data_IF_763443584860
#
_entry.id   IF_763443584860
#
_cell.length_a   1.000
_cell.length_b   1.000
_cell.length_c   1.000
_cell.angle_alpha   90.00
_cell.angle_beta   90.00
_cell.angle_gamma   90.00
#
_symmetry.space_group_name_H-M   'P 1'
#
loop_
_entity.id
_entity.type
_entity.pdbx_description
1 polymer ?
#
# COMPACT_ATOMS: atom_id res chain seq x y z
N UNK A 1 -1.40 84.39 17.37
CA UNK A 1 -2.13 83.26 18.09
C UNK A 1 -2.33 82.18 17.22
N UNK A 2 -1.48 81.08 17.02
CA UNK A 2 -2.01 79.53 15.99
C UNK A 2 -1.68 78.78 16.63
N UNK A 3 -2.83 77.65 16.54
CA UNK A 3 -3.22 76.11 17.34
C UNK A 3 -2.39 75.73 16.72
N UNK A 4 -1.41 75.21 17.55
CA UNK A 4 -0.65 73.62 17.52
C UNK A 4 -1.75 72.12 17.49
N UNK A 5 -1.58 71.47 16.49
CA UNK A 5 -2.56 70.29 16.30
C UNK A 5 -1.48 69.43 16.50
N UNK A 6 -1.93 68.28 17.53
CA UNK A 6 -1.32 67.39 17.83
C UNK A 6 -1.27 66.01 17.15
N UNK A 7 -1.19 65.50 16.04
CA UNK A 7 -1.51 64.26 15.56
C UNK A 7 -0.94 63.29 16.61
N UNK A 8 -1.38 62.39 17.14
CA UNK A 8 -1.83 61.14 17.74
C UNK A 8 -1.60 60.45 16.50
N UNK A 9 -0.22 59.54 16.05
CA UNK A 9 0.08 58.33 15.76
C UNK A 9 -0.28 57.19 16.45
N UNK A 10 -1.81 56.44 15.82
CA UNK A 10 -1.79 55.64 16.55
C UNK A 10 -1.04 54.11 15.58
N UNK A 11 -0.32 53.49 16.26
CA UNK A 11 0.58 52.58 15.52
C UNK A 11 -0.15 51.55 15.77
N UNK A 12 -1.29 51.28 14.82
CA UNK A 12 -1.87 49.73 14.54
C UNK A 12 -0.90 48.32 14.38
N UNK A 13 -0.34 47.88 15.56
CA UNK A 13 0.06 46.36 15.65
C UNK A 13 -0.87 45.43 14.94
N UNK A 14 -1.16 45.27 13.38
CA UNK A 14 -1.52 44.61 12.89
C UNK A 14 -0.62 42.99 12.99
N UNK A 15 -0.86 41.95 14.08
CA UNK A 15 -0.54 40.68 14.70
C UNK A 15 -1.16 40.12 13.34
N UNK A 16 -0.57 39.88 12.06
CA UNK A 16 -0.50 39.06 11.14
C UNK A 16 -1.11 37.64 11.80
N UNK A 17 -2.02 37.20 11.65
CA UNK A 17 -2.73 35.70 11.93
C UNK A 17 -2.06 34.91 11.04
N UNK A 18 -1.24 34.17 10.53
CA UNK A 18 -1.02 33.32 9.46
C UNK A 18 -2.18 32.89 9.50
N UNK A 19 -2.75 32.70 7.85
CA UNK A 19 -4.26 31.85 7.57
C UNK A 19 -3.60 30.86 7.70
N UNK A 20 -4.66 29.58 7.97
CA UNK A 20 -4.48 28.11 7.38
C UNK A 20 -3.80 27.85 6.06
N UNK A 21 -2.76 27.36 6.27
CA UNK A 21 -2.15 27.37 4.59
C UNK A 21 -3.68 25.91 4.05
N UNK A 22 -4.18 26.04 2.99
CA UNK A 22 -4.77 25.13 2.63
C UNK A 22 -3.77 23.93 2.01
N UNK A 23 -3.93 22.71 2.79
CA UNK A 23 -3.43 21.21 2.46
C UNK A 23 -3.47 20.98 0.68
N UNK A 24 -2.89 21.08 0.30
CA UNK A 24 -3.08 20.75 -1.21
C UNK A 24 -3.68 19.53 -1.21
N UNK A 25 -4.81 19.40 -2.22
CA UNK A 25 -5.46 18.15 -2.33
C UNK A 25 -5.03 16.96 -2.54
N UNK A 26 -3.69 16.89 -3.22
CA UNK A 26 -2.82 15.90 -3.85
C UNK A 26 -2.30 15.39 -2.62
N UNK A 27 -2.10 15.74 -1.45
CA UNK A 27 -0.93 14.91 -0.34
C UNK A 27 -1.62 13.68 0.04
N UNK A 28 -3.07 13.53 0.69
CA UNK A 28 -3.53 12.49 1.40
C UNK A 28 -3.23 11.33 -0.35
N UNK A 29 -3.46 11.45 -1.22
CA UNK A 29 -3.28 10.58 -2.63
C UNK A 29 -1.71 9.96 -2.64
N UNK A 30 -0.46 11.26 -2.45
CA UNK A 30 0.54 10.75 -2.75
C UNK A 30 1.06 9.62 -1.02
N UNK A 31 0.42 9.82 0.03
CA UNK A 31 0.67 9.25 1.27
C UNK A 31 -0.13 7.35 0.70
N UNK A 32 -1.04 7.34 -0.15
CA UNK A 32 -1.32 6.33 -0.55
C UNK A 32 -0.56 5.54 -1.79
N UNK A 33 -0.36 6.57 -2.82
CA UNK A 33 0.33 6.01 -4.05
C UNK A 33 2.20 5.89 -3.62
N UNK A 34 2.60 6.27 -2.97
CA UNK A 34 4.23 6.04 -1.99
C UNK A 34 4.18 5.20 -1.03
N UNK A 35 2.63 3.92 -0.87
CA UNK A 35 3.17 3.14 0.08
C UNK A 35 2.78 3.24 1.58
N UNK A 36 2.88 4.49 2.26
CA UNK A 36 3.40 4.61 3.32
C UNK A 36 1.67 4.12 4.14
N UNK A 37 0.51 4.16 3.50
CA UNK A 37 -0.22 3.73 3.94
C UNK A 37 -0.81 1.81 4.19
N UNK A 38 0.05 1.77 3.55
CA UNK A 38 0.43 0.02 4.04
C UNK A 38 1.03 -0.22 5.42
N UNK A 39 1.91 0.81 5.99
CA UNK A 39 1.67 0.38 7.82
C UNK A 39 1.39 1.73 8.27
N UNK A 40 1.33 2.79 7.77
CA UNK A 40 0.12 3.77 8.40
C UNK A 40 -0.66 3.91 8.60
N UNK A 41 -1.58 4.89 9.38
CA UNK A 41 -2.50 5.42 9.66
C UNK A 41 -3.00 7.21 9.49
N UNK A 42 -3.95 7.62 9.09
CA UNK A 42 -3.92 8.68 9.04
C UNK A 42 -4.32 9.05 10.83
N UNK A 43 -5.44 8.99 11.13
CA UNK A 43 -5.68 9.49 12.27
C UNK A 43 -6.44 8.94 13.24
N UNK A 44 -6.40 7.30 13.09
CA UNK A 44 -6.64 6.37 14.32
C UNK A 44 -5.69 6.23 15.45
N UNK A 45 -6.59 6.52 17.10
CA UNK A 45 -5.52 6.43 17.90
C UNK A 45 -4.79 4.87 18.05
N UNK A 46 -3.96 4.24 18.48
CA UNK A 46 -3.28 3.26 18.66
C UNK A 46 -3.75 2.55 19.47
N UNK A 47 -5.27 2.30 19.56
CA UNK A 47 -6.02 1.32 20.79
C UNK A 47 -5.53 0.28 19.99
N UNK A 48 -4.45 -0.69 20.53
CA UNK A 48 -4.55 -2.08 21.09
C UNK A 48 -4.80 -3.55 19.64
N UNK A 49 -5.17 -2.82 18.78
CA UNK A 49 -5.00 -3.50 17.71
C UNK A 49 -3.68 -3.84 17.24
N UNK A 50 -3.11 -5.03 16.81
CA UNK A 50 -1.47 -5.60 16.63
C UNK A 50 -1.32 -5.25 15.23
N UNK A 51 -1.95 -4.90 14.42
CA UNK A 51 -1.93 -4.87 13.04
C UNK A 51 -1.62 -3.47 12.26
N UNK A 52 -0.98 -2.72 13.26
CA UNK A 52 -0.48 -1.35 12.78
C UNK A 52 1.13 -1.44 13.02
N UNK A 53 1.99 -1.24 12.14
CA UNK A 53 3.79 -1.67 12.03
C UNK A 53 4.07 -0.38 12.88
N UNK A 54 3.52 1.01 12.17
CA UNK A 54 4.35 2.21 12.63
C UNK A 54 2.52 2.93 13.34
N UNK A 55 3.44 4.24 13.97
CA UNK A 55 2.43 5.44 14.38
C UNK A 55 1.38 5.64 13.87
N UNK A 56 0.34 6.26 13.69
CA UNK A 56 -0.73 7.23 12.83
C UNK A 56 0.62 8.32 12.58
N UNK A 57 -0.48 9.07 11.30
CA UNK A 57 0.30 10.69 11.14
C UNK A 57 -0.12 11.27 12.04
N UNK A 58 -1.17 11.49 12.66
CA UNK A 58 -1.56 12.34 13.16
C UNK A 58 -0.86 12.14 14.37
N UNK A 59 -0.32 11.15 15.21
CA UNK A 59 0.74 11.03 16.26
C UNK A 59 2.00 11.34 15.87
N UNK A 60 2.71 11.51 14.84
CA UNK A 60 3.69 11.32 14.33
C UNK A 60 3.85 13.44 14.30
N UNK A 61 2.58 13.99 13.53
CA UNK A 61 2.31 15.14 13.80
C UNK A 61 2.11 16.15 14.78
N UNK A 62 1.41 15.54 15.77
CA UNK A 62 1.53 16.35 16.88
C UNK A 62 2.66 15.97 17.88
N UNK A 63 3.45 15.08 17.45
CA UNK A 63 4.61 15.10 18.27
C UNK A 63 5.86 16.09 17.98
N UNK A 64 5.65 16.56 16.71
CA UNK A 64 6.74 16.75 15.92
C UNK A 64 6.28 18.40 15.41
N UNK A 65 5.56 18.60 15.70
CA UNK A 65 4.67 19.99 15.06
C UNK A 65 5.10 21.36 15.47
N UNK A 66 5.53 21.14 17.23
CA UNK A 66 5.86 22.40 17.75
C UNK A 66 7.20 22.07 18.14
N UNK A 67 7.96 21.43 17.72
CA UNK A 67 9.30 21.08 18.07
C UNK A 67 10.31 21.79 16.69
N UNK A 68 11.17 22.44 17.10
CA UNK A 68 11.95 22.96 16.21
C UNK A 68 12.53 22.96 14.92
N UNK A 69 13.28 21.60 15.04
CA UNK A 69 13.72 20.58 13.68
C UNK A 69 12.45 19.58 13.61
N UNK A 70 11.16 19.60 13.80
CA UNK A 70 10.30 18.87 13.28
C UNK A 70 10.07 18.25 12.04
N UNK A 71 10.08 19.08 10.95
CA UNK A 71 10.19 19.08 9.65
C UNK A 71 11.50 18.26 9.25
N UNK A 72 12.69 18.72 9.73
CA UNK A 72 13.77 17.71 9.36
C UNK A 72 13.70 16.51 10.37
N UNK A 73 13.11 16.49 10.98
CA UNK A 73 13.79 14.76 11.83
C UNK A 73 12.60 13.75 11.00
N UNK A 74 11.36 14.29 10.88
CA UNK A 74 10.61 13.38 9.87
C UNK A 74 10.87 13.27 8.58
N UNK A 75 11.86 14.36 7.50
CA UNK A 75 12.41 14.19 6.59
C UNK A 75 13.46 13.01 6.73
N UNK A 76 14.51 13.49 8.16
CA UNK A 76 15.39 12.24 7.76
C UNK A 76 14.94 10.90 8.21
N UNK A 77 13.73 10.84 8.99
CA UNK A 77 12.99 9.80 9.07
C UNK A 77 12.98 9.12 7.57
N UNK A 78 11.86 9.84 6.79
CA UNK A 78 11.52 9.51 5.44
C UNK A 78 13.18 8.83 4.66
N UNK A 79 13.92 9.48 4.25
CA UNK A 79 15.30 9.00 3.85
C UNK A 79 15.72 7.95 4.56
N UNK A 80 16.49 8.04 6.09
CA UNK A 80 17.48 7.00 6.09
C UNK A 80 16.43 6.07 7.30
N UNK A 81 15.05 6.21 7.33
CA UNK A 81 14.21 5.10 8.05
C UNK A 81 14.52 5.52 9.59
N UNK A 82 13.46 4.67 10.54
CA UNK A 82 13.46 5.07 12.21
C UNK A 82 13.08 3.69 12.79
N UNK A 83 14.47 3.61 13.72
CA UNK A 83 14.22 3.11 14.57
C UNK A 83 13.94 3.05 16.10
N UNK A 84 13.28 2.60 16.99
CA UNK A 84 12.87 2.72 18.26
C UNK A 84 12.39 3.89 18.77
N UNK A 85 11.76 5.05 17.89
CA UNK A 85 11.24 6.18 17.92
C UNK A 85 9.60 6.14 18.73
N UNK A 86 9.11 4.83 17.76
CA UNK A 86 7.74 4.43 17.62
C UNK A 86 7.67 2.74 18.64
N UNK A 87 8.44 2.63 18.85
CA UNK A 87 8.28 0.82 19.72
C UNK A 87 9.21 0.11 18.76
N UNK A 88 9.14 -1.34 19.17
CA UNK A 88 10.05 -2.09 18.59
C UNK A 88 10.59 -2.44 16.77
N UNK A 89 9.29 -1.62 16.61
CA UNK A 89 9.02 -2.05 15.03
C UNK A 89 9.84 -0.65 14.02
N UNK A 90 10.61 -1.27 12.84
CA UNK A 90 11.07 -0.54 12.47
C UNK A 90 11.03 -0.06 10.99
N UNK A 91 10.74 1.32 10.36
CA UNK A 91 10.41 1.61 9.60
C UNK A 91 11.72 2.00 8.69
N UNK A 92 11.65 1.13 7.13
CA UNK A 92 12.86 1.27 6.34
C UNK A 92 12.63 2.37 5.85
N UNK A 93 14.06 2.97 4.60
CA UNK A 93 14.42 3.80 4.12
C UNK A 93 13.34 3.44 3.32
N UNK A 94 12.79 5.45 3.01
CA UNK A 94 12.29 5.44 1.88
C UNK A 94 12.62 5.89 0.79
N UNK A 95 13.72 5.23 -0.08
CA UNK A 95 14.47 5.91 -0.88
C UNK A 95 14.11 6.20 -2.78
N UNK A 96 12.45 5.35 -2.50
CA UNK A 96 12.16 5.62 -3.91
C UNK A 96 11.32 7.12 -3.79
N UNK A 97 11.59 8.00 -2.48
CA UNK A 97 10.67 9.17 -2.43
C UNK A 97 11.52 10.11 -3.23
N UNK A 98 11.18 11.17 -3.87
CA UNK A 98 11.62 12.40 -4.40
C UNK A 98 11.93 13.24 -3.45
N UNK A 99 12.31 14.24 -3.19
CA UNK A 99 12.70 15.02 -2.02
C UNK A 99 11.31 16.26 -2.13
N UNK A 100 10.95 16.32 -3.03
CA UNK A 100 9.91 17.29 -3.15
C UNK A 100 8.95 16.41 -2.59
N UNK A 101 8.99 15.21 -3.19
CA UNK A 101 8.02 13.98 -2.40
C UNK A 101 7.83 14.17 -0.72
N UNK A 102 9.25 13.78 -0.75
CA UNK A 102 9.30 13.64 0.98
C UNK A 102 9.20 15.25 1.77
N UNK A 103 9.11 16.34 0.86
CA UNK A 103 8.94 17.56 1.97
C UNK A 103 7.71 17.73 1.76
N UNK A 104 6.44 17.60 0.83
CA UNK A 104 5.18 17.45 0.92
C UNK A 104 4.60 16.54 2.01
N UNK A 105 5.08 15.29 2.14
CA UNK A 105 4.69 14.54 3.03
C UNK A 105 4.66 15.21 4.95
N UNK A 106 5.94 15.41 4.47
CA UNK A 106 6.19 15.99 6.26
C UNK A 106 5.97 16.89 6.31
N UNK A 107 5.64 18.26 5.90
CA UNK A 107 4.97 19.27 5.73
C UNK A 107 3.49 19.13 5.80
N UNK A 108 2.77 18.09 5.40
CA UNK A 108 1.36 17.68 5.33
C UNK A 108 1.41 16.63 6.46
N UNK A 109 1.92 15.80 7.48
CA UNK A 109 2.03 14.87 8.44
C UNK A 109 2.10 16.10 9.57
N UNK A 110 3.05 17.38 9.42
CA UNK A 110 2.56 18.46 10.46
C UNK A 110 1.51 19.17 10.77
N UNK A 111 0.99 19.46 9.59
CA UNK A 111 -0.58 19.93 9.83
C UNK A 111 -1.63 18.74 10.37
N UNK A 112 -1.32 17.24 10.46
CA UNK A 112 -1.87 16.65 11.29
C UNK A 112 -1.79 16.70 12.80
N UNK A 113 -2.58 17.66 13.19
CA UNK A 113 -2.55 17.70 14.80
C UNK A 113 -3.67 16.69 15.24
N UNK A 114 -3.40 16.29 16.48
CA UNK A 114 -4.54 15.63 17.34
C UNK A 114 -4.94 16.90 17.92
N UNK A 115 -6.61 16.61 17.97
CA UNK A 115 -7.30 17.72 18.09
C UNK A 115 -6.95 17.58 20.33
N UNK A 116 -6.92 17.98 20.93
CA UNK A 116 -6.83 17.71 22.33
C UNK A 116 -8.57 17.93 22.62
N UNK A 117 -8.86 17.18 22.94
CA UNK A 117 -10.46 17.05 23.86
C UNK A 117 -10.55 17.97 24.64
N UNK A 118 -11.36 19.24 25.06
CA UNK A 118 -11.07 19.84 26.28
C UNK A 118 -11.47 19.37 27.31
N UNK A 119 -10.34 19.00 28.47
CA UNK A 119 -10.65 18.48 29.63
C UNK A 119 -11.59 17.68 29.99
N UNK A 120 -11.48 16.34 29.99
CA UNK A 120 -12.20 15.73 30.86
C UNK A 120 -11.67 14.65 32.12
N UNK A 121 -11.81 14.90 32.97
CA UNK A 121 -11.33 14.18 34.61
C UNK A 121 -12.07 13.33 34.42
N UNK A 122 -10.95 11.86 34.71
CA UNK A 122 -11.86 10.76 35.27
C UNK A 122 -12.93 10.58 36.40
N UNK A 123 -13.82 10.02 35.74
CA UNK A 123 -14.85 9.66 37.44
C UNK A 123 -15.59 8.03 36.18
N UNK A 124 -15.56 7.14 37.23
CA UNK A 124 -16.12 5.38 36.74
C UNK A 124 -17.74 6.08 36.59
N UNK A 125 -18.12 4.95 35.73
CA UNK A 125 -19.27 4.76 35.87
C UNK A 125 -20.60 5.10 35.29
N UNK A 126 -21.03 4.85 34.05
CA UNK A 126 -22.13 4.88 33.56
C UNK A 126 -23.02 4.71 32.09
N UNK A 127 -23.22 3.76 31.75
CA UNK A 127 -23.44 3.57 30.34
C UNK A 127 -23.78 4.74 29.58
N UNK A 128 -23.46 5.80 28.95
CA UNK A 128 -23.23 7.21 28.13
C UNK A 128 -23.90 6.74 26.63
N UNK A 129 -24.65 6.66 26.22
CA UNK A 129 -24.44 6.33 25.02
C UNK A 129 -23.89 7.67 23.99
N UNK A 130 -22.80 6.98 23.03
CA UNK A 130 -21.92 7.60 22.75
C UNK A 130 -22.38 8.82 21.80
N UNK A 131 -22.29 9.95 21.68
CA UNK A 131 -21.89 11.20 20.83
C UNK A 131 -21.75 10.33 19.34
N UNK A 132 -22.69 10.22 18.23
CA UNK A 132 -22.27 10.18 16.93
C UNK A 132 -20.84 10.88 16.93
N UNK A 133 -19.73 10.32 16.81
CA UNK A 133 -18.27 11.13 16.29
C UNK A 133 -18.68 12.05 14.76
N UNK A 134 -19.59 13.44 14.77
CA UNK A 134 -19.34 14.05 13.85
C UNK A 134 -17.73 14.44 13.71
N UNK A 135 -17.56 13.56 12.68
CA UNK A 135 -15.85 14.22 11.99
C UNK A 135 -16.25 15.37 11.46
N UNK A 136 -16.00 16.78 11.60
CA UNK A 136 -16.55 17.57 10.72
C UNK A 136 -15.55 17.58 9.59
N UNK A 137 -14.49 17.04 8.73
CA UNK A 137 -13.54 16.43 7.69
C UNK A 137 -14.87 15.76 6.73
N UNK A 138 -15.77 14.70 7.31
CA UNK A 138 -16.44 13.89 6.73
C UNK A 138 -17.95 14.35 6.82
N UNK A 139 -18.45 15.37 6.98
CA UNK A 139 -19.98 15.79 6.95
C UNK A 139 -19.89 17.04 5.99
N UNK A 140 -19.10 17.41 5.04
CA UNK A 140 -19.57 18.39 4.11
C UNK A 140 -18.87 18.21 2.39
N UNK A 141 -17.70 17.60 2.89
CA UNK A 141 -16.96 16.87 1.00
C UNK A 141 -16.47 15.51 1.35
N UNK A 142 -17.14 14.44 1.38
CA UNK A 142 -16.33 13.24 1.11
C UNK A 142 -15.37 13.48 0.32
N UNK A 143 -13.73 13.71 0.92
CA UNK A 143 -12.36 13.20 0.63
C UNK A 143 -12.92 12.28 0.01
N UNK A 144 -12.30 11.97 -1.17
CA UNK A 144 -12.46 11.01 -2.22
C UNK A 144 -12.04 9.67 -1.65
N UNK A 145 -13.08 9.01 -1.33
CA UNK A 145 -12.91 7.33 -1.11
C UNK A 145 -12.39 6.56 -2.46
N UNK A 146 -12.32 6.68 -3.40
CA UNK A 146 -12.24 6.20 -4.30
C UNK A 146 -10.60 6.16 -5.04
N UNK A 147 -9.54 5.43 -4.55
CA UNK A 147 -8.50 5.47 -5.20
C UNK A 147 -8.33 5.21 -6.27
N UNK A 148 -7.77 6.21 -6.90
CA UNK A 148 -7.70 6.90 -8.73
C UNK A 148 -6.11 6.34 -8.96
N UNK A 149 -5.94 5.39 -10.27
CA UNK A 149 -4.34 5.53 -10.57
C UNK A 149 -3.85 6.59 -11.33
N UNK A 150 -3.13 7.47 -11.52
CA UNK A 150 -2.61 8.86 -12.04
C UNK A 150 -1.54 7.88 -12.70
N UNK A 151 -0.65 8.72 -13.30
CA UNK A 151 0.97 8.53 -14.09
C UNK A 151 1.41 7.58 -13.59
N UNK A 152 1.75 7.14 -12.25
CA UNK A 152 2.36 6.23 -11.75
C UNK A 152 1.78 4.68 -10.85
N UNK A 153 2.38 3.91 -10.73
CA UNK A 153 2.02 2.74 -10.25
C UNK A 153 1.03 3.31 -8.81
N UNK A 154 -0.16 2.48 -8.33
CA UNK A 154 -0.39 2.59 -7.30
C UNK A 154 -0.85 1.37 -6.31
N UNK A 155 0.04 1.13 -5.16
CA UNK A 155 -0.13 0.11 -4.07
C UNK A 155 -0.18 0.26 -2.84
N UNK A 156 -1.60 -0.74 -2.88
CA UNK A 156 -2.04 -0.29 -1.42
C UNK A 156 -2.74 -1.54 -0.91
N UNK A 157 -2.20 -2.12 0.39
CA UNK A 157 -2.34 -2.43 1.80
C UNK A 157 -4.03 -2.93 2.14
N UNK A 158 -4.72 -3.80 1.22
CA UNK A 158 -6.25 -3.62 2.43
C UNK A 158 -7.09 -5.11 2.42
N UNK A 159 -8.04 -5.17 2.73
CA UNK A 159 -8.86 -6.19 2.89
C UNK A 159 -9.50 -6.25 1.58
N UNK A 160 -9.39 -7.32 0.80
CA UNK A 160 -10.01 -7.68 -0.14
C UNK A 160 -10.61 -8.80 -0.60
N UNK A 161 -11.98 -8.89 -1.24
CA UNK A 161 -12.44 -10.10 -1.55
C UNK A 161 -11.72 -11.58 -1.85
N UNK A 162 -12.01 -12.76 -1.05
CA UNK A 162 -11.22 -13.96 -1.48
C UNK A 162 -9.94 -14.07 -0.95
N UNK A 163 -9.18 -12.70 -0.37
CA UNK A 163 -7.85 -12.71 0.59
C UNK A 163 -8.04 -13.34 2.05
N UNK A 164 -7.29 -14.23 2.46
CA UNK A 164 -7.19 -14.50 3.79
C UNK A 164 -6.57 -13.22 4.96
N UNK A 165 -6.32 -12.35 4.53
CA UNK A 165 -6.09 -11.77 5.74
C UNK A 165 -5.84 -9.93 4.37
N UNK A 166 -4.79 -9.02 4.77
CA UNK A 166 -5.05 -7.79 3.96
C UNK A 166 -4.12 -8.38 2.73
N UNK A 167 -4.95 -7.66 1.75
CA UNK A 167 -4.03 -8.11 0.30
C UNK A 167 -3.27 -6.57 -0.12
N UNK A 168 -2.18 -6.93 -0.96
CA UNK A 168 -1.34 -6.09 -1.94
C UNK A 168 -2.01 -5.81 -3.23
N UNK A 169 -3.18 -4.95 -3.26
CA UNK A 169 -3.59 -4.63 -4.39
C UNK A 169 -2.50 -3.61 -5.29
N UNK A 170 -2.31 -3.53 -6.73
CA UNK A 170 -1.23 -3.20 -7.29
C UNK A 170 -2.64 -2.43 -8.36
N UNK A 171 -2.64 -0.90 -8.34
CA UNK A 171 -3.28 -0.44 -10.24
C UNK A 171 -1.94 0.50 -11.22
N UNK A 172 -2.06 0.11 -12.35
CA UNK A 172 -1.30 0.02 -13.01
C UNK A 172 -1.82 1.23 -14.05
N UNK A 173 -0.77 2.68 -14.22
CA UNK A 173 -1.49 3.61 -15.02
C UNK A 173 -1.83 2.84 -16.46
N UNK A 174 -2.83 4.19 -17.30
CA UNK A 174 -2.89 3.55 -18.69
C UNK A 174 -1.60 3.25 -19.30
N UNK A 175 -0.58 3.43 -19.40
CA UNK A 175 0.42 3.41 -20.11
C UNK A 175 1.51 1.83 -19.94
N UNK A 176 0.99 1.60 -18.82
CA UNK A 176 1.24 0.24 -18.17
C UNK A 176 -0.15 -0.68 -18.36
N UNK A 177 -0.84 -0.14 -19.07
CA UNK A 177 -2.06 -1.27 -19.60
C UNK A 177 -3.24 -0.88 -18.38
N UNK A 178 -3.91 -0.09 -17.93
CA UNK A 178 -4.83 0.05 -16.87
C UNK A 178 -5.36 -0.72 -16.24
N UNK A 179 -4.91 -1.89 -15.61
CA UNK A 179 -5.26 -2.96 -15.19
C UNK A 179 -4.40 -2.82 -13.65
N UNK A 180 -5.69 -3.26 -13.04
CA UNK A 180 -5.34 -4.00 -11.60
C UNK A 180 -5.21 -5.52 -11.28
N UNK A 181 -4.06 -5.67 -10.48
CA UNK A 181 -3.97 -6.95 -9.51
C UNK A 181 -3.71 -6.97 -7.98
N UNK A 182 -4.67 -7.70 -7.80
CA UNK A 182 -4.46 -8.45 -6.26
C UNK A 182 -3.68 -9.38 -5.90
N UNK A 183 -2.30 -9.25 -5.02
CA UNK A 183 -1.78 -10.42 -4.11
C UNK A 183 -2.26 -10.51 -3.11
N UNK A 184 -2.13 -11.79 -2.01
CA UNK A 184 -2.19 -12.58 -0.72
C UNK A 184 -1.23 -13.09 -0.63
N UNK A 185 -0.88 -11.86 0.30
CA UNK A 185 0.59 -11.58 1.42
C UNK A 185 0.57 -12.95 1.96
N UNK A 186 -0.65 -13.56 2.57
CA UNK A 186 -0.78 -14.67 3.62
C UNK A 186 -0.36 -16.18 2.67
N UNK A 187 -0.78 -16.28 1.35
CA UNK A 187 -1.06 -17.29 0.44
C UNK A 187 0.24 -17.49 -0.24
N UNK A 188 0.68 -15.57 -0.58
CA UNK A 188 1.96 -15.79 -1.32
C UNK A 188 1.71 -15.55 -2.89
N UNK A 189 0.56 -15.46 -3.15
CA UNK A 189 0.15 -15.41 -4.52
C UNK A 189 -1.07 -14.92 -5.19
N UNK A 190 -0.76 -14.74 -6.76
CA UNK A 190 -2.18 -13.91 -7.18
C UNK A 190 -3.27 -14.29 -6.90
N UNK A 191 -4.26 -13.07 -6.52
CA UNK A 191 -5.17 -13.40 -6.07
C UNK A 191 -6.57 -13.57 -7.60
N UNK A 192 -6.62 -12.45 -8.24
CA UNK A 192 -7.01 -12.02 -9.62
C UNK A 192 -6.61 -10.25 -10.18
N UNK A 193 -6.98 -10.24 -11.19
CA UNK A 193 -6.71 -8.92 -11.85
C UNK A 193 -8.05 -8.51 -12.64
N UNK A 194 -8.00 -7.41 -13.11
CA UNK A 194 -9.21 -6.57 -13.38
C UNK A 194 -8.90 -5.58 -13.89
N UNK A 195 -10.06 -5.16 -14.60
CA UNK A 195 -9.65 -3.80 -15.39
C UNK A 195 -10.82 -2.64 -14.78
N UNK A 196 -10.41 -1.43 -15.46
CA UNK A 196 -11.27 -0.39 -15.37
C UNK A 196 -11.09 0.41 -14.02
N UNK A 197 -11.86 0.89 -13.26
CA UNK A 197 -11.19 1.90 -11.64
C UNK A 197 -10.38 0.78 -10.78
N UNK A 198 -9.73 1.59 -9.78
CA UNK A 198 -8.93 0.47 -8.97
C UNK A 198 -9.81 0.08 -7.98
N UNK A 199 -9.82 1.20 -6.77
CA UNK A 199 -10.78 0.89 -5.46
C UNK A 199 -11.58 1.84 -4.74
N UNK A 200 -12.36 1.54 -4.26
CA UNK A 200 -13.51 2.35 -3.45
C UNK A 200 -13.01 1.94 -2.29
N UNK A 201 -12.19 2.87 -1.29
CA UNK A 201 -11.93 2.54 0.22
C UNK A 201 -13.05 2.46 1.22
N UNK A 202 -13.79 3.66 0.86
CA UNK A 202 -15.21 3.70 2.31
C UNK A 202 -15.22 3.10 3.06
N UNK A 203 -15.91 1.63 2.91
CA UNK A 203 -15.76 0.71 3.77
C UNK A 203 -14.55 0.25 4.78
N UNK A 204 -13.77 0.09 4.35
CA UNK A 204 -12.31 -0.06 4.35
C UNK A 204 -11.74 0.79 5.58
N UNK A 205 -11.68 2.39 4.84
CA UNK A 205 -11.07 3.58 5.90
C UNK A 205 -12.77 3.95 7.00
N UNK A 206 -14.09 3.52 6.98
CA UNK A 206 -14.71 4.17 7.69
C UNK A 206 -15.09 2.85 8.80
N UNK A 207 -15.02 1.97 8.46
CA UNK A 207 -15.69 0.66 9.34
C UNK A 207 -14.78 0.16 10.36
N UNK A 208 -15.19 -0.62 11.31
CA UNK A 208 -14.85 -1.16 12.69
C UNK A 208 -13.72 -1.94 12.72
N UNK A 209 -12.78 -2.16 11.12
CA UNK A 209 -11.98 -3.53 10.62
C UNK A 209 -13.07 -4.35 10.00
N UNK A 210 -12.03 -5.49 9.18
CA UNK A 210 -12.45 -6.55 8.73
C UNK A 210 -13.62 -6.12 7.14
N UNK A 211 -13.62 -4.69 7.25
CA UNK A 211 -14.59 -4.25 6.15
C UNK A 211 -13.83 -4.23 4.39
N UNK A 212 -13.88 -5.32 3.48
CA UNK A 212 -13.44 -5.64 2.09
C UNK A 212 -13.20 -4.13 1.38
N UNK A 213 -12.63 -3.55 0.59
CA UNK A 213 -12.60 -2.17 -0.42
C UNK A 213 -12.85 -2.90 -1.46
N UNK A 214 -13.85 -2.01 -1.77
CA UNK A 214 -14.71 -2.29 -3.73
C UNK A 214 -14.27 -2.22 -4.54
N UNK A 215 -13.90 -3.06 -5.57
CA UNK A 215 -13.49 -3.12 -6.79
C UNK A 215 -14.11 -2.43 -7.70
N UNK A 216 -13.41 -1.26 -8.24
CA UNK A 216 -14.43 0.08 -9.17
C UNK A 216 -14.19 -0.94 -10.56
N UNK A 217 -13.81 -1.97 -10.85
CA UNK A 217 -13.59 -2.55 -12.45
C UNK A 217 -14.48 -4.12 -12.15
N UNK A 218 -14.00 -4.85 -13.42
CA UNK A 218 -14.66 -6.17 -13.69
C UNK A 218 -13.21 -6.81 -13.47
N UNK A 219 -13.45 -8.19 -12.93
CA UNK A 219 -12.37 -9.23 -12.88
C UNK A 219 -12.36 -9.83 -14.53
N UNK A 220 -11.19 -9.95 -14.38
CA UNK A 220 -10.86 -10.53 -16.15
C UNK A 220 -10.02 -11.66 -15.92
N UNK A 221 -9.42 -11.92 -14.90
CA UNK A 221 -8.98 -13.25 -14.46
C UNK A 221 -8.72 -13.05 -12.72
N UNK A 222 -9.27 -14.54 -12.83
CA UNK A 222 -9.15 -15.36 -11.13
C UNK A 222 -8.07 -16.41 -11.08
N UNK A 223 -7.03 -16.25 -9.80
CA UNK A 223 -6.17 -16.93 -10.19
C UNK A 223 -6.40 -18.29 -9.34
N UNK A 224 -6.13 -19.48 -9.55
CA UNK A 224 -5.82 -20.71 -8.37
C UNK A 224 -5.95 -20.40 -7.24
N UNK A 225 -7.21 -21.37 -6.42
CA UNK A 225 -6.59 -21.02 -5.03
C UNK A 225 -5.77 -21.75 -3.95
N UNK A 226 -4.75 -22.46 -5.64
CA UNK A 226 -3.63 -23.05 -4.99
C UNK A 226 -2.19 -21.83 -4.80
N UNK A 227 -0.98 -22.23 -4.36
CA UNK A 227 0.27 -22.07 -4.52
C UNK A 227 0.43 -22.14 -5.82
N UNK A 228 1.01 -21.73 -6.50
CA UNK A 228 1.67 -22.03 -8.01
C UNK A 228 3.00 -22.79 -7.93
N UNK A 229 3.73 -22.71 -7.27
CA UNK A 229 5.09 -22.86 -7.46
C UNK A 229 5.57 -24.66 -6.56
N UNK A 230 6.15 -25.54 -6.79
CA UNK A 230 6.73 -26.68 -5.65
C UNK A 230 7.86 -26.42 -6.41
N UNK A 231 8.99 -26.57 -5.07
CA UNK A 231 10.25 -26.68 -4.71
C UNK A 231 10.67 -28.04 -4.45
N UNK A 232 12.00 -28.39 -5.21
CA UNK A 232 12.62 -29.81 -4.62
C UNK A 232 11.56 -30.75 -5.46
N UNK A 233 12.34 -32.33 -5.03
CA UNK A 233 11.95 -33.49 -6.00
C UNK A 233 10.39 -33.64 -5.36
N UNK A 234 9.58 -34.12 -6.73
CA UNK A 234 7.90 -34.11 -6.41
C UNK A 234 7.62 -35.15 -5.26
N UNK A 235 8.64 -36.14 -5.49
CA UNK A 235 8.20 -37.62 -4.35
C UNK A 235 8.68 -37.27 -3.35
N UNK A 236 7.44 -36.53 -2.47
CA UNK A 236 7.60 -36.45 -0.52
C UNK A 236 7.45 -35.03 -0.52
N UNK A 237 6.94 -34.25 -1.54
CA UNK A 237 6.82 -32.52 -1.03
C UNK A 237 5.38 -32.67 -0.17
N UNK A 238 5.26 -31.73 0.65
CA UNK A 238 3.79 -31.49 1.49
C UNK A 238 2.64 -31.18 0.38
N UNK A 239 1.40 -31.30 0.41
CA UNK A 239 0.79 -31.10 -0.26
C UNK A 239 0.58 -29.36 0.08
N UNK A 240 0.64 -28.66 0.80
CA UNK A 240 0.84 -27.27 1.02
C UNK A 240 1.95 -27.39 1.42
N UNK A 241 2.96 -26.02 0.42
CA UNK A 241 4.48 -25.68 0.92
C UNK A 241 3.60 -24.57 2.11
N UNK A 242 5.07 -24.57 3.22
CA UNK A 242 5.17 -23.55 3.97
C UNK A 242 5.65 -22.64 3.26
N UNK A 243 4.75 -21.53 3.59
CA UNK A 243 5.09 -20.00 2.88
C UNK A 243 4.91 -18.85 4.34
N UNK A 244 6.12 -18.04 4.02
CA UNK A 244 6.47 -16.97 4.70
C UNK A 244 6.57 -16.11 4.11
N UNK A 245 5.63 -14.78 3.98
CA UNK A 245 5.65 -13.55 3.39
C UNK A 245 6.68 -12.56 4.60
N UNK A 246 7.88 -12.04 3.40
CA UNK A 246 8.53 -11.45 4.23
C UNK A 246 8.49 -9.67 3.73
N UNK A 247 7.57 -9.62 2.96
CA UNK A 247 7.40 -7.86 2.56
C UNK A 247 7.46 -8.34 0.89
N UNK A 248 7.42 -6.44 0.62
CA UNK A 248 8.07 -6.10 -1.34
C UNK A 248 8.72 -5.12 -1.12
N UNK A 249 9.17 -5.06 -2.03
CA UNK A 249 10.41 -3.62 -2.66
C UNK A 249 9.69 -3.41 -3.60
N UNK A 250 9.90 -1.91 -4.10
CA UNK A 250 9.22 -1.17 -5.08
C UNK A 250 10.64 -0.88 -6.22
N UNK A 251 10.41 -1.85 -7.64
CA UNK A 251 11.29 -2.00 -8.60
C UNK A 251 10.03 -0.94 -9.68
N UNK A 252 11.05 0.21 -9.99
CA UNK A 252 10.42 0.98 -11.12
C UNK A 252 8.87 1.22 -10.78
N UNK A 253 8.33 1.59 -9.53
CA UNK A 253 6.98 1.66 -9.00
C UNK A 253 6.34 0.56 -8.55
N UNK A 254 6.46 -0.82 -9.21
CA UNK A 254 5.97 -1.84 -9.04
C UNK A 254 6.40 -2.97 -7.88
N UNK A 255 5.82 -3.53 -7.09
CA UNK A 255 6.01 -4.36 -6.21
C UNK A 255 6.57 -5.66 -6.45
N UNK A 256 7.75 -6.00 -6.37
CA UNK A 256 8.50 -7.10 -5.85
C UNK A 256 8.41 -8.01 -4.99
N UNK A 257 7.40 -9.07 -4.97
CA UNK A 257 7.71 -9.26 -3.63
C UNK A 257 8.29 -10.64 -3.00
N UNK A 258 8.74 -10.43 -1.67
CA UNK A 258 9.26 -10.91 -0.81
C UNK A 258 8.73 -12.02 -0.25
N UNK A 259 9.25 -13.55 -0.22
CA UNK A 259 8.85 -14.99 0.80
C UNK A 259 9.70 -15.68 0.83
N UNK A 260 9.10 -16.76 1.19
CA UNK A 260 10.16 -18.10 1.96
C UNK A 260 8.83 -18.80 1.53
N UNK A 261 9.25 -20.06 0.39
CA UNK A 261 8.51 -21.65 0.32
C UNK A 261 9.51 -22.87 0.70
N UNK A 262 9.27 -23.43 1.62
CA UNK A 262 9.67 -24.17 2.51
C UNK A 262 11.17 -23.80 2.47
N UNK A 263 11.51 -22.95 3.27
CA UNK A 263 12.67 -22.02 3.87
C UNK A 263 13.49 -21.32 2.49
N UNK A 264 13.32 -21.43 1.22
CA UNK A 264 13.88 -20.64 0.14
C UNK A 264 13.25 -20.14 -0.42
N UNK A 265 14.12 -18.73 -0.22
CA UNK A 265 13.91 -17.27 -0.88
C UNK A 265 13.34 -17.52 -1.52
N UNK A 266 12.10 -16.26 -2.29
CA UNK A 266 11.75 -16.39 -3.53
C UNK A 266 11.30 -14.71 -3.68
N UNK A 267 11.86 -14.37 -4.57
CA UNK A 267 11.62 -12.74 -5.11
C UNK A 267 10.62 -13.34 -6.46
N UNK A 268 9.71 -12.47 -6.05
CA UNK A 268 8.40 -12.53 -7.41
C UNK A 268 8.00 -11.72 -7.92
N UNK A 269 7.86 -10.93 -8.86
CA UNK A 269 7.08 -10.12 -9.59
C UNK A 269 6.19 -10.18 -10.42
N UNK A 270 5.11 -9.55 -10.64
CA UNK A 270 4.00 -9.87 -11.44
C UNK A 270 3.69 -8.88 -12.10
N UNK A 271 4.01 -8.96 -14.25
CA UNK A 271 3.92 -7.72 -14.64
C UNK A 271 2.49 -7.95 -15.64
N UNK A 272 1.07 -6.77 -15.58
CA UNK A 272 0.08 -7.13 -16.33
C UNK A 272 0.44 -6.23 -17.42
N UNK A 273 0.03 -6.74 -18.57
CA UNK A 273 0.28 -6.10 -19.72
C UNK A 273 -1.30 -6.30 -20.30
N UNK A 274 -1.90 -5.25 -21.38
CA UNK A 274 -3.24 -5.07 -22.31
C UNK A 274 -2.48 -4.95 -22.92
N UNK A 275 -2.83 -5.37 -24.06
CA UNK A 275 -2.43 -4.47 -25.72
C UNK A 275 -3.69 -4.11 -25.91
N UNK A 276 -3.48 -2.99 -26.74
CA UNK A 276 -4.03 -2.00 -26.87
C UNK A 276 -5.00 -2.21 -27.67
N UNK A 277 -4.47 -2.75 -29.10
CA UNK A 277 -5.40 -3.56 -30.18
C UNK A 277 -5.57 -4.93 -29.95
N UNK A 278 -7.58 -5.41 -29.66
CA UNK A 278 -7.41 -6.92 -30.00
C UNK A 278 -7.83 -7.12 -28.41
N UNK A 279 -8.09 -6.17 -27.14
CA UNK A 279 -8.51 -6.77 -25.85
C UNK A 279 -7.50 -7.84 -25.33
N UNK A 280 -6.35 -8.53 -25.72
CA UNK A 280 -5.70 -9.60 -24.78
C UNK A 280 -5.08 -9.10 -23.92
N UNK A 281 -4.90 -9.57 -22.61
CA UNK A 281 -4.15 -9.33 -22.04
C UNK A 281 -3.23 -10.26 -21.15
N UNK A 282 -1.89 -10.26 -21.18
CA UNK A 282 -0.58 -10.81 -20.55
C UNK A 282 -0.28 -10.16 -19.28
N UNK A 283 -0.66 -12.02 -18.15
CA UNK A 283 0.31 -11.63 -16.86
C UNK A 283 1.46 -12.72 -16.84
N UNK A 284 2.34 -11.91 -16.48
CA UNK A 284 3.61 -12.98 -16.54
C UNK A 284 4.43 -12.65 -15.39
N UNK A 285 4.53 -13.94 -14.50
CA UNK A 285 4.66 -13.93 -13.23
C UNK A 285 6.52 -14.48 -13.44
N UNK A 286 7.28 -13.21 -12.87
CA UNK A 286 8.77 -13.20 -12.99
C UNK A 286 9.14 -14.26 -11.55
N UNK A 287 10.04 -14.83 -11.57
CA UNK A 287 10.26 -15.30 -10.13
C UNK A 287 12.11 -15.64 -9.86
N UNK A 288 12.57 -15.20 -8.96
CA UNK A 288 13.67 -15.65 -8.77
C UNK A 288 13.82 -16.07 -7.56
N UNK A 289 15.13 -16.94 -7.85
CA UNK A 289 15.23 -18.03 -6.47
C UNK A 289 16.96 -18.25 -6.34
N UNK A 290 17.45 -17.18 -5.72
CA UNK A 290 18.60 -17.24 -5.75
C UNK A 290 19.48 -18.50 -5.32
N UNK A 291 20.54 -19.11 -6.23
CA UNK A 291 20.95 -20.31 -5.57
C UNK A 291 20.72 -21.71 -5.97
N UNK A 292 19.67 -21.58 -6.35
CA UNK A 292 18.26 -22.47 -6.06
C UNK A 292 18.96 -23.52 -7.20
N UNK A 293 19.12 -24.89 -7.43
CA UNK A 293 19.20 -25.43 -8.42
C UNK A 293 18.58 -26.90 -8.31
N UNK A 294 17.70 -27.64 -7.02
CA UNK A 294 16.59 -28.68 -7.25
C UNK A 294 15.49 -28.24 -8.29
N UNK A 295 14.71 -29.07 -8.90
CA UNK A 295 13.67 -29.45 -9.35
C UNK A 295 12.49 -28.55 -8.84
N UNK A 296 12.45 -27.18 -9.93
CA UNK A 296 11.44 -26.38 -9.64
C UNK A 296 10.21 -26.47 -11.11
N UNK A 297 8.71 -26.86 -10.63
CA UNK A 297 7.62 -26.55 -11.23
C UNK A 297 6.57 -25.49 -10.78
N UNK A 298 5.92 -25.65 -11.90
CA UNK A 298 4.69 -24.40 -11.76
C UNK A 298 3.49 -25.40 -12.23
N UNK A 299 2.51 -24.69 -11.55
CA UNK A 299 1.15 -25.60 -11.10
C UNK A 299 -0.12 -24.63 -12.15
N UNK A 300 -0.24 -25.14 -13.13
CA UNK A 300 -1.65 -24.46 -13.58
C UNK A 300 -2.49 -24.11 -13.13
N UNK A 301 -3.42 -23.33 -13.25
CA UNK A 301 -4.99 -23.45 -13.05
C UNK A 301 -5.32 -24.37 -14.67
N UNK A 302 -6.25 -24.98 -13.93
CA UNK A 302 -7.21 -25.95 -14.93
C UNK A 302 -8.25 -25.05 -15.63
N UNK A 303 -8.08 -23.82 -15.50
CA UNK A 303 -8.87 -23.31 -16.66
C UNK A 303 -8.54 -22.83 -18.04
N UNK A 304 -9.14 -22.35 -19.01
CA UNK A 304 -9.11 -22.39 -20.05
C UNK A 304 -8.17 -20.78 -20.63
N UNK A 305 -6.89 -20.79 -20.06
CA UNK A 305 -5.65 -19.81 -20.36
C UNK A 305 -4.96 -20.26 -20.89
N UNK A 306 -4.15 -19.63 -21.63
CA UNK A 306 -2.91 -19.97 -22.44
C UNK A 306 -1.47 -19.77 -21.35
N UNK A 307 -0.68 -20.84 -21.49
CA UNK A 307 0.63 -20.56 -20.64
C UNK A 307 1.39 -20.28 -21.55
N UNK A 308 2.56 -19.22 -21.60
CA UNK A 308 3.81 -19.34 -22.62
C UNK A 308 4.78 -19.45 -21.98
N UNK A 309 6.16 -19.50 -22.01
CA UNK A 309 7.25 -19.86 -21.42
C UNK A 309 8.09 -20.50 -22.35
N UNK A 310 9.60 -19.43 -22.49
CA UNK A 310 10.86 -20.76 -23.00
C UNK A 310 11.46 -21.31 -21.69
N UNK A 311 11.54 -20.75 -20.56
CA UNK A 311 11.99 -21.34 -19.57
C UNK A 311 11.79 -22.91 -18.82
N UNK A 312 10.41 -23.58 -19.37
CA UNK A 312 9.67 -24.32 -19.00
C UNK A 312 9.04 -25.24 -19.96
N UNK A 313 8.89 -26.52 -19.66
CA UNK A 313 8.55 -27.63 -20.39
C UNK A 313 7.35 -28.36 -19.63
N UNK A 314 6.19 -28.70 -20.69
CA UNK A 314 5.13 -29.30 -19.81
C UNK A 314 5.21 -30.78 -19.77
N UNK A 315 5.25 -31.30 -18.61
CA UNK A 315 5.76 -32.53 -17.85
C UNK A 315 4.34 -33.00 -17.16
N UNK A 316 3.76 -33.98 -17.19
CA UNK A 316 2.60 -34.77 -16.26
C UNK A 316 1.75 -33.55 -16.38
N UNK A 317 1.50 -32.63 -17.11
CA UNK A 317 0.33 -31.39 -16.02
C UNK A 317 0.91 -30.27 -15.46
N UNK A 318 2.48 -30.18 -15.58
CA UNK A 318 2.82 -29.42 -14.75
C UNK A 318 3.74 -28.63 -16.05
N UNK A 319 4.25 -27.40 -15.76
CA UNK A 319 5.85 -26.41 -16.06
C UNK A 319 6.62 -27.42 -15.38
N UNK A 320 7.33 -27.48 -15.80
CA UNK A 320 8.44 -27.98 -15.71
C UNK A 320 9.75 -27.23 -15.60
N UNK A 321 10.07 -26.35 -14.84
CA UNK A 321 11.53 -25.35 -15.31
C UNK A 321 12.67 -26.18 -15.58
N UNK A 322 13.15 -25.65 -16.71
CA UNK A 322 14.03 -26.05 -17.18
C UNK A 322 16.11 -25.44 -16.23
N UNK A 323 16.77 -27.02 -16.06
CA UNK A 323 17.54 -26.72 -15.39
C UNK A 323 18.48 -25.58 -14.98
N UNK A 324 18.79 -25.02 -16.05
CA UNK A 324 19.69 -23.28 -16.28
C UNK A 324 19.09 -22.09 -15.71
N UNK A 325 17.49 -22.61 -16.02
CA UNK A 325 16.78 -21.42 -15.25
C UNK A 325 16.05 -21.36 -14.29
N UNK A 326 16.45 -22.61 -13.45
CA UNK A 326 15.89 -22.55 -11.51
C UNK A 326 16.21 -21.50 -10.79
N UNK A 327 17.14 -20.46 -10.99
CA UNK A 327 17.27 -19.50 -10.50
C UNK A 327 16.82 -18.72 -10.71
N UNK A 328 16.07 -18.69 -11.98
CA UNK A 328 15.24 -17.24 -12.53
C UNK A 328 14.99 -17.66 -13.81
N UNK A 329 12.88 -17.58 -13.58
CA UNK A 329 12.39 -17.93 -14.45
C UNK A 329 11.13 -16.91 -14.85
N UNK A 330 10.17 -17.53 -16.31
CA UNK A 330 9.03 -16.44 -16.23
C UNK A 330 8.23 -17.33 -17.39
N UNK A 331 7.01 -17.40 -16.96
CA UNK A 331 5.73 -17.62 -17.20
C UNK A 331 4.86 -17.09 -17.26
N UNK A 332 4.18 -16.78 -18.43
CA UNK A 332 3.12 -15.63 -19.34
C UNK A 332 2.13 -16.48 -18.90
N UNK A 333 0.74 -15.90 -18.65
CA UNK A 333 -0.58 -15.83 -19.13
C UNK A 333 -1.53 -15.15 -19.91
N UNK A 334 -1.72 -16.32 -21.01
CA UNK A 334 -2.31 -15.01 -22.04
C UNK A 334 -3.67 -15.18 -21.89
N UNK A 335 -4.30 -13.95 -21.62
CA UNK A 335 -6.10 -14.21 -21.66
C UNK A 335 -6.49 -13.77 -23.14
N UNK A 336 -7.98 -14.37 -23.14
CA UNK A 336 -8.34 -14.46 -24.40
C UNK A 336 -9.31 -13.50 -24.12
N UNK A 337 -9.59 -12.12 -25.01
CA UNK A 337 -10.63 -11.11 -25.05
C UNK A 337 -11.92 -12.12 -24.81
#
# INVERSE_FOLDING_TARGET
MRPVIFILLFSLLQSALAEPQEVPEKVPGLFVSQGCAACHQINRPVETNKLHVGPTMAAVGSRYANAPTGLETILHSLQMGAKGKWGQNEMPPQSHLTKENAEQLAEWILTLRKQEEPGGGAKSGGHRPEPAFHNPLLSEKRVGTVVEVGDTPVVCRTYLPGARSRAIAVGLPQELGGISYAFDATECRLLYVWSGGFLDMEKAWTGHGGWYAKLLGAKIYQAPAHFPLRIGKPNGLPEKPELVFKGYRLVRGQPEFLYQVDGQDVAHRIVCQAKLQGGSVSITHHFSLPGFTDEVSFLPAKQHVHYHTEDATWASGVLLVHPDKRAGFSISINLKP
#
